data_IF_379113678719
#
_entry.id   IF_379113678719
#
_cell.length_a   1.000
_cell.length_b   1.000
_cell.length_c   1.000
_cell.angle_alpha   90.00
_cell.angle_beta   90.00
_cell.angle_gamma   90.00
#
_symmetry.space_group_name_H-M   'P 1'
#
loop_
_entity.id
_entity.type
_entity.pdbx_description
1 polymer ?
#
# COMPACT_ATOMS: atom_id res chain seq x y z
N UNK A 1 -109.61 -15.35 -137.81
CA UNK A 1 -108.15 -14.84 -137.61
C UNK A 1 -108.22 -13.59 -137.01
N UNK A 2 -107.93 -13.66 -135.73
CA UNK A 2 -107.60 -12.51 -134.78
C UNK A 2 -107.65 -12.28 -133.85
N UNK A 3 -107.76 -12.99 -132.18
CA UNK A 3 -107.76 -12.79 -131.50
C UNK A 3 -106.44 -13.70 -130.41
N UNK A 4 -105.54 -14.82 -130.51
CA UNK A 4 -104.96 -15.88 -130.30
C UNK A 4 -103.21 -15.16 -130.41
N UNK A 5 -102.90 -14.48 -131.24
CA UNK A 5 -101.61 -13.56 -131.15
C UNK A 5 -101.95 -12.34 -129.31
N UNK A 6 -102.17 -12.26 -128.95
CA UNK A 6 -102.71 -11.12 -127.64
C UNK A 6 -102.98 -11.88 -126.35
N UNK A 7 -102.98 -12.98 -126.52
CA UNK A 7 -102.97 -13.98 -125.03
C UNK A 7 -101.61 -14.63 -124.91
N UNK A 8 -100.90 -14.98 -126.32
CA UNK A 8 -99.31 -15.45 -126.40
C UNK A 8 -98.49 -14.58 -125.99
N UNK A 9 -98.71 -13.23 -126.68
CA UNK A 9 -97.79 -12.11 -126.27
C UNK A 9 -97.82 -12.02 -124.80
N UNK A 10 -99.01 -11.72 -124.54
CA UNK A 10 -99.51 -11.61 -122.64
C UNK A 10 -98.61 -12.09 -121.95
N UNK A 11 -98.92 -13.52 -122.58
CA UNK A 11 -98.29 -14.66 -121.56
C UNK A 11 -96.54 -14.72 -121.53
N UNK A 12 -95.88 -14.34 -122.53
CA UNK A 12 -94.61 -14.11 -123.03
C UNK A 12 -94.17 -12.77 -122.28
N UNK A 13 -94.87 -11.78 -122.10
CA UNK A 13 -94.36 -11.00 -121.16
C UNK A 13 -94.35 -10.90 -119.76
N UNK A 14 -95.79 -11.77 -119.84
CA UNK A 14 -95.40 -12.15 -117.59
C UNK A 14 -94.69 -12.84 -117.57
N UNK A 15 -93.87 -13.99 -118.08
CA UNK A 15 -92.91 -15.09 -118.08
C UNK A 15 -91.25 -14.23 -118.32
N UNK A 16 -91.51 -12.80 -119.48
CA UNK A 16 -89.96 -12.31 -119.09
C UNK A 16 -89.84 -11.33 -117.99
N UNK A 17 -91.03 -11.01 -117.19
CA UNK A 17 -91.40 -9.93 -116.12
C UNK A 17 -90.49 -11.01 -115.45
N UNK A 18 -91.22 -12.03 -114.72
CA UNK A 18 -90.95 -12.96 -114.30
C UNK A 18 -89.46 -13.58 -114.23
N UNK A 19 -88.87 -14.02 -115.47
CA UNK A 19 -87.66 -14.37 -115.55
C UNK A 19 -86.87 -12.81 -114.99
N UNK A 20 -87.05 -11.66 -115.43
CA UNK A 20 -85.99 -10.54 -114.92
C UNK A 20 -86.34 -10.33 -113.90
N UNK A 21 -87.45 -10.26 -112.69
CA UNK A 21 -87.46 -9.78 -111.73
C UNK A 21 -87.13 -11.74 -110.47
N UNK A 22 -87.05 -12.58 -111.08
CA UNK A 22 -85.97 -13.85 -110.58
C UNK A 22 -84.30 -13.38 -110.75
N UNK A 23 -84.11 -13.36 -112.18
CA UNK A 23 -82.70 -12.52 -112.26
C UNK A 23 -82.43 -11.47 -111.03
N UNK A 24 -83.09 -10.23 -111.00
CA UNK A 24 -82.65 -9.07 -110.15
C UNK A 24 -83.16 -9.70 -108.74
N UNK A 25 -83.78 -10.70 -108.40
CA UNK A 25 -83.65 -11.33 -107.01
C UNK A 25 -82.46 -12.27 -106.48
N UNK A 26 -82.03 -12.80 -107.73
CA UNK A 26 -81.34 -13.99 -107.59
C UNK A 26 -79.29 -12.51 -107.57
N UNK A 27 -79.56 -12.17 -108.38
CA UNK A 27 -78.40 -11.05 -108.28
C UNK A 27 -78.01 -10.18 -106.64
N UNK A 28 -79.61 -9.47 -106.15
CA UNK A 28 -79.46 -9.10 -104.59
C UNK A 28 -79.52 -10.20 -103.67
N UNK A 29 -80.04 -12.00 -104.22
CA UNK A 29 -79.71 -12.53 -102.63
C UNK A 29 -77.63 -12.90 -103.36
N UNK A 30 -76.93 -13.02 -104.27
CA UNK A 30 -75.59 -13.05 -104.62
C UNK A 30 -74.79 -12.10 -104.14
N UNK A 31 -75.80 -10.95 -104.10
CA UNK A 31 -74.52 -9.29 -103.21
C UNK A 31 -75.25 -9.44 -101.89
N UNK A 32 -75.89 -10.39 -101.10
CA UNK A 32 -76.37 -10.10 -99.79
C UNK A 32 -75.43 -11.63 -99.21
N UNK A 33 -75.41 -12.81 -99.58
CA UNK A 33 -74.53 -13.93 -99.91
C UNK A 33 -73.08 -13.33 -99.85
N UNK A 34 -72.66 -12.70 -100.45
CA UNK A 34 -71.09 -11.86 -100.62
C UNK A 34 -70.94 -11.30 -99.35
N UNK A 35 -72.03 -10.32 -98.83
CA UNK A 35 -71.91 -9.22 -97.56
C UNK A 35 -71.89 -10.02 -96.18
N UNK A 36 -72.60 -11.13 -96.58
CA UNK A 36 -72.44 -12.06 -94.80
C UNK A 36 -71.42 -12.83 -95.30
N UNK A 37 -70.83 -13.57 -96.52
CA UNK A 37 -69.53 -13.75 -96.26
C UNK A 37 -68.46 -13.38 -95.99
N UNK A 38 -68.30 -12.03 -96.04
CA UNK A 38 -67.32 -10.94 -95.81
C UNK A 38 -67.76 -10.74 -94.40
N UNK A 39 -68.61 -10.54 -93.94
CA UNK A 39 -68.75 -10.12 -92.23
C UNK A 39 -68.66 -11.45 -91.17
N UNK A 40 -68.12 -12.40 -91.94
CA UNK A 40 -68.49 -13.53 -91.23
C UNK A 40 -66.65 -13.87 -91.45
N UNK A 41 -66.15 -13.92 -93.18
CA UNK A 41 -64.98 -13.82 -92.58
C UNK A 41 -63.89 -12.43 -91.29
N UNK A 42 -64.63 -11.35 -92.08
CA UNK A 42 -64.41 -10.10 -90.87
C UNK A 42 -64.58 -10.73 -89.01
N UNK A 43 -65.68 -11.53 -88.67
CA UNK A 43 -65.93 -11.97 -87.32
C UNK A 43 -65.06 -13.27 -86.76
N UNK A 44 -64.49 -13.96 -88.28
CA UNK A 44 -63.73 -15.02 -87.87
C UNK A 44 -62.26 -14.57 -87.50
N UNK A 45 -61.84 -13.63 -88.20
CA UNK A 45 -60.51 -12.65 -88.08
C UNK A 45 -60.20 -12.35 -86.45
N UNK A 46 -61.53 -11.30 -86.21
CA UNK A 46 -61.54 -10.63 -85.02
C UNK A 46 -61.45 -11.90 -83.83
N UNK A 47 -62.03 -13.06 -84.06
CA UNK A 47 -62.07 -14.30 -82.95
C UNK A 47 -60.88 -14.57 -82.87
N UNK A 48 -60.06 -15.08 -83.89
CA UNK A 48 -58.76 -15.12 -84.11
C UNK A 48 -57.30 -14.42 -83.34
N UNK A 49 -57.77 -13.03 -83.49
CA UNK A 49 -57.22 -12.04 -83.12
C UNK A 49 -57.60 -11.77 -81.47
N UNK A 50 -58.82 -12.21 -80.89
CA UNK A 50 -58.94 -12.14 -79.19
C UNK A 50 -59.00 -13.52 -78.73
N UNK A 51 -58.88 -14.53 -79.67
CA UNK A 51 -58.15 -16.00 -79.06
C UNK A 51 -56.58 -15.85 -78.49
N UNK A 52 -55.71 -14.83 -79.88
CA UNK A 52 -54.35 -15.16 -79.70
C UNK A 52 -54.09 -13.75 -78.33
N UNK A 53 -54.43 -12.82 -78.34
CA UNK A 53 -54.64 -11.74 -77.09
C UNK A 53 -54.82 -12.13 -75.99
N UNK A 54 -55.97 -13.39 -75.61
CA UNK A 54 -56.38 -14.39 -74.72
C UNK A 54 -54.63 -15.29 -74.25
N UNK A 55 -54.28 -15.64 -75.01
CA UNK A 55 -53.81 -16.70 -74.90
C UNK A 55 -52.05 -16.03 -74.33
N UNK A 56 -52.28 -14.34 -75.48
CA UNK A 56 -51.30 -14.00 -74.54
C UNK A 56 -51.21 -13.56 -73.36
N UNK A 57 -52.41 -13.27 -73.14
CA UNK A 57 -52.73 -13.05 -71.32
C UNK A 57 -52.51 -13.92 -70.12
N UNK A 58 -52.85 -15.04 -71.05
CA UNK A 58 -52.55 -16.00 -70.10
C UNK A 58 -50.93 -16.80 -69.87
N UNK A 59 -50.16 -16.43 -71.32
CA UNK A 59 -49.62 -16.90 -70.57
C UNK A 59 -48.44 -15.95 -69.91
N UNK A 60 -48.82 -14.26 -70.00
CA UNK A 60 -48.71 -13.49 -68.84
C UNK A 60 -48.86 -13.19 -67.21
N UNK A 61 -50.37 -14.09 -67.20
CA UNK A 61 -50.55 -14.48 -66.22
C UNK A 61 -49.66 -15.50 -65.29
N UNK A 62 -49.75 -16.25 -65.94
CA UNK A 62 -48.31 -17.70 -65.58
C UNK A 62 -47.38 -17.70 -64.90
N UNK A 63 -46.78 -16.25 -65.98
CA UNK A 63 -45.46 -15.71 -65.96
C UNK A 63 -45.34 -14.91 -64.79
N UNK A 64 -46.22 -14.31 -64.30
CA UNK A 64 -46.45 -13.11 -63.36
C UNK A 64 -46.56 -14.06 -62.24
N UNK A 65 -47.56 -15.06 -62.30
CA UNK A 65 -48.33 -15.82 -60.92
C UNK A 65 -46.47 -16.48 -60.27
N UNK A 66 -45.85 -17.30 -61.63
CA UNK A 66 -44.22 -17.55 -61.26
C UNK A 66 -43.34 -17.11 -60.62
N UNK A 67 -43.73 -15.66 -60.96
CA UNK A 67 -42.07 -14.53 -60.30
C UNK A 67 -43.29 -13.88 -58.97
N UNK A 68 -44.33 -14.30 -58.49
CA UNK A 68 -44.74 -14.04 -57.47
C UNK A 68 -44.42 -14.99 -56.31
N UNK A 69 -44.92 -16.51 -56.84
CA UNK A 69 -44.54 -17.56 -55.70
C UNK A 69 -43.20 -17.38 -55.37
N UNK A 70 -42.23 -16.89 -56.65
CA UNK A 70 -40.62 -17.60 -56.33
C UNK A 70 -40.30 -16.03 -55.15
N UNK A 71 -41.16 -15.04 -55.34
CA UNK A 71 -40.16 -13.62 -54.84
C UNK A 71 -40.95 -13.75 -53.07
N UNK A 72 -42.23 -14.35 -53.20
CA UNK A 72 -42.65 -14.83 -51.80
C UNK A 72 -42.13 -15.72 -51.09
N UNK A 73 -41.32 -17.14 -51.82
CA UNK A 73 -40.30 -18.10 -50.86
C UNK A 73 -38.99 -17.45 -50.96
N UNK A 74 -38.62 -16.69 -51.35
CA UNK A 74 -37.40 -15.68 -51.21
C UNK A 74 -37.30 -15.11 -49.99
N UNK A 75 -38.65 -14.00 -49.85
CA UNK A 75 -39.05 -12.99 -48.62
C UNK A 75 -38.93 -13.90 -47.73
N UNK A 76 -39.94 -15.23 -47.60
CA UNK A 76 -40.10 -16.27 -46.12
C UNK A 76 -38.31 -16.56 -46.09
N UNK A 77 -37.76 -16.93 -46.95
CA UNK A 77 -36.48 -17.34 -46.75
C UNK A 77 -35.56 -16.01 -45.82
N UNK A 78 -35.44 -15.30 -46.34
CA UNK A 78 -34.77 -13.90 -46.29
C UNK A 78 -35.45 -13.19 -44.65
N UNK A 79 -36.53 -13.42 -44.34
CA UNK A 79 -36.79 -13.08 -43.25
C UNK A 79 -37.08 -14.15 -41.98
N UNK A 80 -36.86 -15.25 -42.65
CA UNK A 80 -36.44 -16.50 -41.61
C UNK A 80 -35.06 -16.34 -41.20
N UNK A 81 -34.35 -16.36 -42.00
CA UNK A 81 -32.89 -16.26 -41.51
C UNK A 81 -32.20 -14.86 -41.15
N UNK A 82 -32.83 -14.01 -41.50
CA UNK A 82 -32.69 -12.59 -40.70
C UNK A 82 -33.41 -12.80 -39.16
N UNK A 83 -34.07 -13.18 -38.74
CA UNK A 83 -34.87 -12.90 -37.69
C UNK A 83 -34.63 -14.36 -37.16
N UNK A 84 -33.77 -15.06 -37.29
CA UNK A 84 -33.12 -16.54 -36.50
C UNK A 84 -31.99 -15.16 -36.22
N UNK A 85 -30.72 -15.05 -37.21
CA UNK A 85 -29.88 -14.28 -36.78
C UNK A 85 -30.03 -13.14 -35.88
N UNK A 86 -30.82 -12.22 -35.87
CA UNK A 86 -31.03 -11.32 -34.94
C UNK A 86 -31.59 -11.74 -33.44
N UNK A 87 -32.32 -12.78 -33.52
CA UNK A 87 -32.85 -13.52 -32.25
C UNK A 87 -31.31 -14.28 -31.47
N UNK A 88 -30.23 -14.78 -32.61
CA UNK A 88 -29.13 -15.19 -31.76
C UNK A 88 -28.08 -14.24 -31.39
N UNK A 89 -27.96 -13.13 -32.00
CA UNK A 89 -27.07 -12.14 -31.76
C UNK A 89 -27.79 -11.40 -30.46
N UNK A 90 -28.68 -11.38 -30.52
CA UNK A 90 -29.77 -10.68 -29.21
C UNK A 90 -29.47 -11.45 -28.02
N UNK A 91 -29.43 -12.80 -27.85
CA UNK A 91 -28.99 -13.42 -26.62
C UNK A 91 -27.89 -13.76 -26.37
N UNK A 92 -26.83 -13.29 -27.36
CA UNK A 92 -25.56 -13.45 -27.42
C UNK A 92 -25.20 -12.33 -26.52
N UNK A 93 -26.25 -11.18 -26.50
CA UNK A 93 -25.63 -9.64 -26.25
C UNK A 93 -26.00 -9.82 -24.96
N UNK A 94 -27.27 -10.32 -24.53
CA UNK A 94 -27.70 -10.55 -23.29
C UNK A 94 -27.31 -11.55 -22.20
N UNK A 95 -26.64 -12.63 -22.28
CA UNK A 95 -25.27 -13.35 -22.19
C UNK A 95 -23.97 -12.63 -21.53
N UNK A 96 -23.89 -11.84 -22.71
CA UNK A 96 -22.10 -11.26 -22.40
C UNK A 96 -22.88 -9.83 -21.30
N UNK A 97 -23.65 -8.99 -21.32
CA UNK A 97 -24.50 -8.19 -20.06
C UNK A 97 -24.69 -8.90 -19.43
N UNK A 98 -25.16 -9.95 -18.86
CA UNK A 98 -25.34 -10.93 -18.10
C UNK A 98 -23.95 -11.30 -16.97
N UNK A 99 -22.79 -11.11 -17.92
CA UNK A 99 -21.85 -11.66 -17.27
C UNK A 99 -20.69 -10.22 -16.98
N UNK A 100 -20.89 -9.23 -17.20
CA UNK A 100 -20.75 -8.01 -17.19
C UNK A 100 -21.39 -7.71 -15.64
N UNK A 101 -22.46 -7.40 -15.73
CA UNK A 101 -23.26 -7.52 -14.09
C UNK A 101 -22.46 -7.98 -13.16
N UNK A 102 -22.40 -9.48 -13.38
CA UNK A 102 -22.19 -10.22 -12.64
C UNK A 102 -20.24 -9.79 -11.97
N UNK A 103 -19.51 -9.42 -13.24
CA UNK A 103 -18.14 -9.04 -13.30
C UNK A 103 -17.97 -7.56 -12.00
N UNK A 104 -19.33 -7.05 -12.62
CA UNK A 104 -19.26 -4.94 -11.38
C UNK A 104 -19.97 -5.78 -10.60
N UNK A 105 -20.77 -6.53 -10.30
CA UNK A 105 -21.14 -6.98 -8.84
C UNK A 105 -20.05 -7.36 -8.08
N UNK A 106 -19.20 -8.33 -8.36
CA UNK A 106 -18.06 -8.84 -7.65
C UNK A 106 -16.61 -7.34 -7.20
N UNK A 107 -16.71 -7.04 -8.48
CA UNK A 107 -15.87 -5.28 -8.91
C UNK A 107 -16.14 -4.85 -7.16
N UNK A 108 -17.59 -4.50 -7.30
CA UNK A 108 -18.12 -3.91 -5.89
C UNK A 108 -17.81 -3.88 -4.39
N UNK A 109 -18.11 -5.40 -4.54
CA UNK A 109 -17.38 -6.01 -3.31
C UNK A 109 -16.24 -6.14 -2.76
N UNK A 110 -15.25 -6.20 -4.21
CA UNK A 110 -13.78 -6.19 -3.62
C UNK A 110 -13.71 -4.67 -3.00
N UNK A 111 -14.06 -3.59 -3.71
CA UNK A 111 -14.06 -2.43 -3.70
C UNK A 111 -14.65 -2.21 -2.05
N UNK A 112 -15.50 -2.36 -1.99
CA UNK A 112 -15.80 -2.07 -0.03
C UNK A 112 -14.92 -2.32 0.78
N UNK A 113 -14.93 -3.97 0.65
CA UNK A 113 -13.52 -4.63 1.26
C UNK A 113 -12.34 -4.10 1.28
N UNK A 114 -11.70 -3.04 0.01
CA UNK A 114 -10.27 -2.85 0.02
C UNK A 114 -10.98 -1.41 1.23
N UNK A 115 -11.63 -1.06 0.82
CA UNK A 115 -12.06 0.57 1.87
C UNK A 115 -12.38 0.29 3.17
N UNK A 116 -13.05 -0.89 3.66
CA UNK A 116 -12.41 -1.07 5.14
C UNK A 116 -11.60 -1.61 5.70
N UNK A 117 -10.78 -2.37 4.85
CA UNK A 117 -9.39 -2.45 5.43
C UNK A 117 -8.26 -1.02 5.59
N UNK A 118 -8.64 -0.21 4.23
CA UNK A 118 -7.91 0.98 4.43
C UNK A 118 -8.19 1.87 5.75
N UNK A 119 -9.39 2.24 5.81
CA UNK A 119 -10.00 2.48 6.75
C UNK A 119 -9.02 2.44 8.43
N UNK A 120 -9.43 0.90 8.66
CA UNK A 120 -8.74 0.00 9.64
C UNK A 120 -7.18 0.53 9.73
N UNK A 121 -6.59 0.53 8.43
CA UNK A 121 -4.93 0.61 8.50
C UNK A 121 -4.85 1.95 8.88
N UNK A 122 -5.25 3.24 8.59
CA UNK A 122 -5.52 4.40 8.67
C UNK A 122 -5.48 4.77 10.55
N UNK A 123 -6.36 3.97 10.98
CA UNK A 123 -7.09 4.38 13.06
C UNK A 123 -5.70 3.82 13.07
N UNK A 124 -5.19 2.66 13.17
CA UNK A 124 -3.78 2.24 13.85
C UNK A 124 -2.58 2.83 13.42
N UNK A 125 -2.46 3.46 12.03
CA UNK A 125 -1.50 4.37 11.83
C UNK A 125 -1.78 5.45 13.05
N UNK A 126 -2.67 6.21 13.19
CA UNK A 126 -2.92 7.41 14.12
C UNK A 126 -2.58 6.89 15.04
N UNK A 127 -2.96 6.14 15.87
CA UNK A 127 -2.78 5.37 17.17
C UNK A 127 -1.41 4.95 17.11
N UNK A 128 -0.47 4.23 16.89
CA UNK A 128 0.89 4.41 16.64
C UNK A 128 1.75 5.12 16.65
N UNK A 129 1.16 6.45 15.84
CA UNK A 129 1.97 7.24 15.73
C UNK A 129 1.63 8.78 17.18
N UNK A 130 0.46 8.20 17.55
CA UNK A 130 -0.12 8.77 19.24
C UNK A 130 0.89 8.59 20.00
N UNK A 131 1.09 7.16 20.12
CA UNK A 131 1.78 6.27 20.88
C UNK A 131 3.40 7.04 20.79
N UNK A 132 3.42 6.68 19.74
CA UNK A 132 4.78 7.32 19.27
C UNK A 132 4.79 8.96 19.76
N UNK A 133 4.71 9.58 19.40
CA UNK A 133 4.46 11.17 20.54
C UNK A 133 4.53 11.14 21.68
N UNK A 134 3.55 10.19 22.52
CA UNK A 134 3.77 10.55 23.69
C UNK A 134 5.29 9.87 24.28
N UNK A 135 5.83 9.01 23.26
CA UNK A 135 7.05 8.68 23.89
C UNK A 135 8.26 9.32 23.66
N UNK A 136 8.00 10.38 22.18
CA UNK A 136 9.06 11.53 21.96
C UNK A 136 9.10 12.51 23.65
N UNK A 137 7.57 12.32 23.98
CA UNK A 137 7.84 13.74 24.79
C UNK A 137 8.56 13.34 26.01
N UNK A 138 8.26 11.61 26.41
CA UNK A 138 8.14 11.33 27.78
C UNK A 138 10.33 11.33 27.69
N UNK A 139 10.44 10.95 26.25
CA UNK A 139 12.41 11.06 26.41
C UNK A 139 13.15 12.19 25.39
N UNK A 140 12.43 13.47 25.25
CA UNK A 140 13.04 14.53 25.34
C UNK A 140 12.79 15.18 26.95
N UNK A 141 11.88 14.95 27.88
CA UNK A 141 12.02 15.00 28.94
C UNK A 141 13.05 14.70 29.65
N UNK A 142 13.39 13.34 29.89
CA UNK A 142 14.72 12.24 30.14
C UNK A 142 15.60 12.72 30.11
N UNK A 143 15.59 13.33 28.54
CA UNK A 143 17.25 13.67 28.00
C UNK A 143 18.11 15.22 28.17
N UNK A 144 16.78 16.13 28.12
CA UNK A 144 16.64 17.79 29.01
C UNK A 144 16.78 17.22 30.46
N UNK A 145 16.17 16.52 31.26
CA UNK A 145 17.01 16.39 32.78
C UNK A 145 18.09 15.43 32.55
N UNK A 146 18.74 14.52 31.60
CA UNK A 146 19.96 14.30 32.03
C UNK A 146 20.93 15.20 31.83
N UNK A 147 20.71 16.31 30.38
CA UNK A 147 21.85 17.06 29.84
C UNK A 147 22.37 18.30 31.19
N UNK A 148 20.75 18.53 31.97
CA UNK A 148 20.48 19.87 32.84
C UNK A 148 21.18 19.20 34.25
N UNK A 149 21.19 18.01 34.40
CA UNK A 149 21.82 17.18 35.22
C UNK A 149 23.26 16.92 35.15
N UNK A 150 23.78 17.62 34.46
CA UNK A 150 25.28 16.75 33.94
C UNK A 150 26.09 18.20 34.51
N UNK A 151 25.70 19.60 34.85
CA UNK A 151 26.58 20.41 35.09
C UNK A 151 26.81 20.10 36.05
N UNK A 152 28.08 20.20 37.58
CA UNK A 152 27.74 20.64 38.22
C UNK A 152 27.87 22.14 38.92
N UNK A 153 27.09 22.42 39.38
CA UNK A 153 26.85 24.10 39.80
C UNK A 153 27.61 24.47 41.68
N UNK A 154 27.73 25.30 41.81
CA UNK A 154 27.93 26.14 42.79
C UNK A 154 29.25 25.48 43.73
N UNK A 155 28.76 24.84 44.97
CA UNK A 155 29.63 24.15 46.13
C UNK A 155 30.51 23.06 45.36
N UNK A 156 29.64 22.64 44.33
CA UNK A 156 30.23 21.42 43.72
C UNK A 156 31.09 21.10 42.65
N UNK A 157 31.39 22.48 42.01
CA UNK A 157 32.59 22.98 41.28
C UNK A 157 33.68 22.41 42.14
N UNK A 158 33.59 23.35 43.95
CA UNK A 158 35.01 22.79 44.70
C UNK A 158 35.14 21.58 44.95
N UNK A 159 34.38 20.20 44.99
CA UNK A 159 34.42 19.34 45.14
C UNK A 159 35.50 18.52 44.25
N UNK A 160 34.80 18.82 42.71
CA UNK A 160 35.10 18.12 41.59
C UNK A 160 36.53 18.29 41.49
N UNK A 161 37.13 20.04 41.51
CA UNK A 161 38.27 20.91 41.03
C UNK A 161 39.36 19.62 42.93
N UNK A 162 38.86 19.44 43.59
CA UNK A 162 39.80 18.65 44.92
C UNK A 162 39.98 17.40 44.17
N UNK A 163 38.96 16.63 43.61
CA UNK A 163 38.71 15.08 43.06
C UNK A 163 39.72 15.25 41.86
N UNK A 164 39.96 16.66 40.73
CA UNK A 164 40.65 16.90 40.09
C UNK A 164 42.23 16.57 40.46
N UNK A 165 42.39 17.13 41.78
CA UNK A 165 44.08 17.68 42.35
C UNK A 165 44.54 16.60 42.58
N UNK A 166 43.67 15.72 43.66
CA UNK A 166 43.95 14.55 44.49
C UNK A 166 43.73 12.62 43.72
N UNK A 167 43.00 13.03 43.06
CA UNK A 167 42.45 11.56 41.88
C UNK A 167 43.19 11.60 40.59
N UNK A 168 43.62 12.59 40.12
CA UNK A 168 43.91 12.78 38.95
C UNK A 168 45.61 13.33 38.72
N UNK A 169 46.32 12.03 38.21
CA UNK A 169 47.71 12.25 38.25
C UNK A 169 47.74 11.64 36.88
N UNK A 170 48.32 13.20 35.63
CA UNK A 170 48.32 13.43 34.35
C UNK A 170 46.90 13.27 33.72
N UNK A 171 46.93 12.18 32.92
CA UNK A 171 45.65 11.28 32.12
C UNK A 171 45.33 10.46 32.79
N UNK A 172 45.21 10.28 34.03
CA UNK A 172 44.81 8.80 34.75
C UNK A 172 43.48 9.49 36.15
N UNK A 173 42.69 8.66 36.05
CA UNK A 173 41.64 8.72 37.03
C UNK A 173 41.93 7.72 37.76
N UNK A 174 42.33 8.31 39.50
CA UNK A 174 41.89 7.01 40.26
C UNK A 174 40.98 6.91 40.96
N UNK A 175 39.67 5.66 40.13
CA UNK A 175 38.25 5.84 40.94
C UNK A 175 38.24 5.22 42.32
N UNK A 176 39.09 4.70 42.68
CA UNK A 176 39.32 4.18 43.96
C UNK A 176 39.11 5.26 45.21
N UNK A 177 40.40 6.79 44.28
CA UNK A 177 40.28 8.15 45.38
C UNK A 177 38.92 8.92 45.13
N UNK A 178 38.40 8.54 43.88
CA UNK A 178 36.92 9.12 43.75
C UNK A 178 35.95 8.61 44.72
N UNK A 179 36.00 7.11 44.62
CA UNK A 179 34.92 6.59 45.77
C UNK A 179 35.37 6.98 47.36
N UNK A 180 36.72 7.03 47.75
CA UNK A 180 36.99 7.93 49.20
C UNK A 180 36.66 9.03 49.26
N UNK A 181 36.83 9.91 47.89
CA UNK A 181 36.29 11.22 47.88
C UNK A 181 34.87 11.32 47.88
N UNK A 182 33.82 10.71 47.25
CA UNK A 182 32.63 10.22 47.66
C UNK A 182 32.43 10.03 49.43
N UNK A 183 33.15 8.98 50.07
CA UNK A 183 32.65 8.69 51.78
C UNK A 183 33.24 10.00 51.67
N UNK A 184 34.09 11.02 51.83
CA UNK A 184 34.52 11.90 52.92
C UNK A 184 33.46 12.91 53.04
N UNK A 185 32.16 12.67 51.85
CA UNK A 185 30.91 13.82 51.73
C UNK A 185 29.94 13.01 52.60
N UNK A 186 30.33 11.84 53.61
CA UNK A 186 29.32 11.22 53.71
C UNK A 186 27.94 10.34 52.31
N UNK A 187 28.89 10.59 51.76
CA UNK A 187 27.70 9.67 50.43
C UNK A 187 27.84 8.28 50.62
N UNK A 188 26.74 7.78 50.13
CA UNK A 188 26.52 6.15 50.90
C UNK A 188 25.24 5.35 49.60
N UNK A 189 25.69 4.20 49.42
CA UNK A 189 24.48 3.75 48.93
C UNK A 189 23.05 3.53 49.45
N UNK A 190 21.80 3.98 48.77
CA UNK A 190 20.73 4.12 49.39
C UNK A 190 19.75 3.54 48.61
N UNK A 191 19.07 2.11 48.98
CA UNK A 191 18.24 1.33 48.05
C UNK A 191 16.85 2.31 48.35
N UNK A 192 16.88 2.43 47.12
CA UNK A 192 14.90 3.66 46.48
C UNK A 192 14.02 2.84 46.75
N UNK A 193 12.52 2.87 46.95
CA UNK A 193 11.59 2.48 47.26
C UNK A 193 10.57 2.62 45.44
N UNK A 194 11.05 3.35 44.73
CA UNK A 194 10.68 3.61 43.35
C UNK A 194 12.36 3.74 42.42
N UNK A 195 12.35 2.90 41.31
CA UNK A 195 13.56 3.11 41.21
C UNK A 195 13.61 3.69 39.61
N UNK A 196 14.46 4.90 39.85
CA UNK A 196 14.21 6.52 39.40
C UNK A 196 15.72 6.96 39.59
N UNK A 197 16.08 7.56 38.52
CA UNK A 197 17.68 8.35 38.32
C UNK A 197 17.30 9.88 38.82
N UNK A 198 18.05 9.88 40.13
CA UNK A 198 17.74 11.05 40.60
C UNK A 198 18.83 11.97 40.04
N UNK A 199 18.72 13.63 39.68
CA UNK A 199 19.73 14.68 39.42
C UNK A 199 20.38 14.91 40.39
N UNK A 200 21.83 15.22 40.32
CA UNK A 200 22.80 15.34 40.95
C UNK A 200 22.78 16.17 42.45
N UNK A 201 21.83 17.04 41.96
CA UNK A 201 20.96 18.50 43.28
C UNK A 201 20.02 17.02 44.36
N UNK A 202 19.72 16.08 44.34
CA UNK A 202 18.68 14.74 44.65
C UNK A 202 19.93 14.06 45.31
N UNK A 203 20.60 13.90 44.55
CA UNK A 203 21.89 12.79 44.87
C UNK A 203 22.33 13.37 45.85
N UNK A 204 22.74 14.63 45.70
CA UNK A 204 23.68 15.25 46.77
C UNK A 204 22.73 15.28 48.15
N UNK A 205 21.73 16.31 48.09
CA UNK A 205 20.64 16.57 49.45
C UNK A 205 20.03 15.05 49.82
N UNK A 206 20.29 13.74 49.22
CA UNK A 206 19.98 12.21 50.06
C UNK A 206 21.32 11.95 49.93
N UNK A 207 22.41 12.63 50.08
CA UNK A 207 23.64 11.97 50.58
C UNK A 207 24.22 10.98 49.58
N UNK A 208 23.55 10.36 48.38
CA UNK A 208 24.16 9.22 47.65
C UNK A 208 22.65 8.49 46.95
N UNK A 209 22.97 7.67 46.44
CA UNK A 209 22.04 6.63 45.72
C UNK A 209 21.94 5.02 45.83
N UNK A 210 21.21 4.88 44.91
CA UNK A 210 21.91 3.04 44.34
C UNK A 210 22.46 2.99 43.00
N UNK A 211 22.33 1.49 42.04
CA UNK A 211 23.27 1.75 41.04
C UNK A 211 23.59 2.64 40.00
N UNK A 212 22.10 3.01 39.34
CA UNK A 212 22.03 3.86 38.50
C UNK A 212 22.70 5.30 38.86
N UNK A 213 21.80 5.17 39.90
CA UNK A 213 22.13 7.24 40.12
C UNK A 213 23.77 7.48 40.41
N UNK A 214 24.32 6.59 40.87
CA UNK A 214 26.09 6.50 41.63
C UNK A 214 26.96 6.28 40.20
N UNK A 215 26.07 5.35 39.45
CA UNK A 215 27.04 5.23 38.16
C UNK A 215 26.86 7.06 37.27
N UNK A 216 25.66 7.15 37.32
CA UNK A 216 25.34 8.94 36.24
C UNK A 216 26.09 9.49 37.09
N UNK A 217 26.00 9.95 38.52
CA UNK A 217 27.12 10.67 39.34
C UNK A 217 28.16 10.74 39.29
N UNK A 218 28.67 9.31 38.94
CA UNK A 218 30.59 8.75 38.51
C UNK A 218 30.45 10.09 37.26
N UNK A 219 30.05 9.30 36.32
CA UNK A 219 29.72 10.02 34.63
C UNK A 219 29.88 10.94 34.59
N UNK A 220 29.18 11.63 35.52
CA UNK A 220 28.88 13.72 35.20
C UNK A 220 29.97 14.10 35.85
N UNK A 221 30.76 13.58 36.75
CA UNK A 221 32.67 13.85 37.29
C UNK A 221 33.02 13.87 36.15
N UNK A 222 33.33 12.43 35.72
CA UNK A 222 34.20 12.23 34.52
C UNK A 222 34.29 13.67 32.95
N UNK A 223 32.77 13.68 32.63
CA UNK A 223 32.53 14.81 31.99
C UNK A 223 32.80 16.16 32.18
N UNK A 224 32.72 16.47 33.23
CA UNK A 224 33.23 17.56 33.92
C UNK A 224 34.76 17.95 33.63
N UNK A 225 35.19 16.89 34.81
CA UNK A 225 36.82 16.72 34.34
C UNK A 225 37.67 16.67 32.96
N UNK A 226 36.47 15.90 32.13
CA UNK A 226 37.05 16.28 30.63
C UNK A 226 37.23 17.47 30.12
N UNK A 227 35.97 18.29 30.18
CA UNK A 227 35.62 19.48 29.90
C UNK A 227 36.27 20.87 30.28
N UNK A 228 36.72 20.83 31.71
CA UNK A 228 37.43 21.84 32.49
C UNK A 228 39.00 21.76 32.45
N UNK A 229 39.74 21.13 31.75
CA UNK A 229 40.91 20.83 31.80
C UNK A 229 41.54 20.91 30.34
N UNK A 230 40.89 19.98 29.33
CA UNK A 230 41.37 19.67 28.43
C UNK A 230 42.36 18.13 28.37
N UNK A 231 41.89 17.48 29.27
CA UNK A 231 42.36 16.10 29.54
C UNK A 231 41.60 15.64 28.34
N UNK A 232 42.03 15.43 26.84
CA UNK A 232 41.60 14.67 26.26
C UNK A 232 41.12 13.04 26.26
N UNK A 233 42.37 12.60 27.27
CA UNK A 233 42.23 11.13 27.52
C UNK A 233 42.60 10.68 28.56
N UNK A 234 41.27 9.86 29.52
CA UNK A 234 41.25 9.82 30.81
C UNK A 234 41.65 8.26 30.56
N UNK A 235 42.50 7.59 31.84
CA UNK A 235 42.60 6.40 32.07
C UNK A 235 42.02 5.77 33.45
N UNK A 236 41.16 5.25 33.42
CA UNK A 236 40.57 4.75 34.66
C UNK A 236 41.36 3.71 34.91
N UNK A 237 41.70 3.86 36.35
CA UNK A 237 42.86 2.78 36.96
C UNK A 237 42.32 2.32 38.30
N UNK A 238 41.76 0.95 38.45
CA UNK A 238 41.03 0.50 39.59
C UNK A 238 41.73 -0.25 40.22
N UNK A 239 41.46 -1.27 41.18
CA UNK A 239 42.05 -2.54 42.19
C UNK A 239 41.28 -3.74 41.96
N UNK A 240 41.81 -4.56 41.52
CA UNK A 240 41.13 -5.83 41.62
C UNK A 240 40.28 -6.41 43.13
N UNK A 241 39.20 -6.81 43.02
CA UNK A 241 38.47 -6.98 44.00
C UNK A 241 38.72 -7.67 46.03
N UNK A 242 40.33 -7.81 45.36
CA UNK A 242 40.97 -8.89 46.84
C UNK A 242 41.94 -8.11 47.11
N UNK A 243 42.33 -6.95 46.68
CA UNK A 243 43.08 -5.77 46.90
C UNK A 243 42.45 -5.02 48.72
N UNK A 244 43.79 -4.92 49.42
CA UNK A 244 43.32 -3.86 50.34
C UNK A 244 43.76 -2.67 49.57
N UNK A 245 43.31 -0.95 49.87
CA UNK A 245 43.56 0.17 49.76
C UNK A 245 44.44 0.72 50.30
N UNK A 246 45.73 0.45 50.03
CA UNK A 246 46.62 1.42 50.88
C UNK A 246 46.23 3.00 51.20
N UNK A 247 45.49 4.43 51.76
CA UNK A 247 46.03 5.47 51.33
C UNK A 247 46.92 5.69 52.74
N UNK A 248 47.99 6.16 52.16
CA UNK A 248 49.08 7.25 53.03
C UNK A 248 49.03 8.14 52.61
N UNK A 249 49.21 9.11 54.00
CA UNK A 249 49.21 10.38 53.47
C UNK A 249 51.00 11.08 54.04
N UNK A 250 51.58 11.12 53.15
CA UNK A 250 52.91 12.16 52.92
C UNK A 250 53.16 13.13 52.17
N UNK A 251 53.80 13.99 53.22
CA UNK A 251 53.67 15.99 53.03
C UNK A 251 52.22 16.42 52.34
N UNK A 252 51.46 15.67 53.08
CA UNK A 252 49.66 16.45 52.58
C UNK A 252 49.46 16.00 51.28
N UNK A 253 49.86 15.16 50.32
CA UNK A 253 48.99 14.61 49.47
C UNK A 253 49.17 13.12 50.09
N UNK A 254 47.73 12.36 49.58
CA UNK A 254 46.95 11.33 49.77
C UNK A 254 47.42 10.58 48.95
N UNK A 255 48.21 9.30 49.09
CA UNK A 255 48.36 8.68 48.08
C UNK A 255 47.63 7.25 48.19
N UNK A 256 47.09 6.60 47.14
CA UNK A 256 46.28 5.66 47.10
C UNK A 256 46.67 4.53 46.01
N UNK A 257 47.06 3.20 46.84
CA UNK A 257 47.98 2.33 45.53
C UNK A 257 47.24 1.05 46.01
N UNK A 258 47.18 0.70 45.35
CA UNK A 258 46.58 -0.76 44.40
C UNK A 258 48.12 -1.58 44.04
N UNK A 259 47.58 -3.01 44.87
CA UNK A 259 49.12 -4.08 44.18
C UNK A 259 48.56 -5.13 43.04
N UNK A 260 47.83 -4.55 42.25
CA UNK A 260 47.19 -4.43 41.04
C UNK A 260 46.26 -3.76 39.87
N UNK A 261 46.84 -3.16 39.21
CA UNK A 261 46.22 -2.48 38.20
C UNK A 261 45.43 -2.94 37.01
N UNK A 262 44.07 -2.51 36.71
CA UNK A 262 43.41 -2.71 35.39
C UNK A 262 43.48 -1.05 35.20
N UNK A 263 44.28 -0.86 33.79
CA UNK A 263 43.60 0.10 32.79
C UNK A 263 42.54 -0.08 32.47
N UNK A 264 41.96 0.53 31.69
CA UNK A 264 41.14 0.64 30.73
C UNK A 264 40.91 2.33 29.87
N UNK A 265 41.39 2.41 29.08
CA UNK A 265 41.26 3.75 27.75
C UNK A 265 39.49 4.34 28.06
N UNK A 266 39.91 5.46 28.70
CA UNK A 266 38.52 6.55 28.44
C UNK A 266 37.96 7.58 27.52
N UNK A 267 38.58 6.77 26.40
CA UNK A 267 37.61 6.96 25.07
C UNK A 267 36.56 6.32 25.29
N UNK A 268 35.43 6.75 25.72
CA UNK A 268 34.06 6.76 26.04
C UNK A 268 33.96 5.76 27.20
N UNK A 269 33.75 6.76 28.27
CA UNK A 269 32.88 5.94 29.62
C UNK A 269 31.10 6.11 29.39
N UNK A 270 30.85 4.72 29.29
CA UNK A 270 29.28 4.61 29.28
C UNK A 270 29.13 3.92 30.93
N UNK A 271 27.26 3.84 30.85
CA UNK A 271 26.76 3.12 31.64
C UNK A 271 26.55 1.84 31.48
N UNK A 272 26.42 1.12 31.46
CA UNK A 272 25.48 -0.16 31.53
C UNK A 272 25.14 -0.73 32.23
N UNK A 273 23.69 -1.00 32.31
CA UNK A 273 22.54 -1.41 33.53
C UNK A 273 22.53 -2.86 32.84
N UNK A 274 22.17 -3.81 33.76
CA UNK A 274 21.94 -5.08 33.40
C UNK A 274 21.12 -5.91 34.39
N UNK A 275 20.20 -7.20 34.19
CA UNK A 275 19.94 -7.68 35.28
C UNK A 275 20.78 -8.18 36.15
N UNK A 276 20.41 -8.51 37.19
CA UNK A 276 21.34 -9.78 37.86
C UNK A 276 20.53 -10.35 38.66
N UNK A 277 19.18 -10.08 39.10
CA UNK A 277 18.13 -10.81 39.03
C UNK A 277 16.97 -10.64 39.21
N UNK A 278 15.65 -11.74 38.80
CA UNK A 278 14.20 -11.28 38.10
C UNK A 278 13.54 -10.24 39.02
N UNK A 279 13.63 -9.06 38.46
CA UNK A 279 13.85 -7.89 39.67
C UNK A 279 14.64 -7.12 40.32
N UNK A 280 16.07 -7.06 40.24
CA UNK A 280 16.79 -6.19 40.49
C UNK A 280 17.90 -6.01 39.84
N UNK A 281 18.13 -4.98 38.73
CA UNK A 281 19.07 -4.23 38.00
C UNK A 281 20.53 -3.94 38.48
N UNK A 282 21.57 -4.11 37.95
CA UNK A 282 22.77 -3.26 38.34
C UNK A 282 23.32 -2.57 37.46
N UNK A 283 23.91 -0.68 37.60
CA UNK A 283 24.23 -0.29 36.59
C UNK A 283 25.68 -0.07 37.23
N UNK A 284 26.89 0.14 35.99
CA UNK A 284 27.83 -0.05 36.06
C UNK A 284 28.73 1.09 34.76
N UNK A 285 29.92 1.97 35.96
CA UNK A 285 30.53 2.58 34.43
C UNK A 285 31.53 1.49 33.21
N UNK A 286 31.35 1.57 32.33
CA UNK A 286 31.90 1.00 31.25
C UNK A 286 33.07 1.46 30.57
N UNK A 287 34.21 1.11 30.42
CA UNK A 287 34.93 1.92 29.87
C UNK A 287 36.28 1.09 29.00
N UNK A 288 36.43 0.88 27.73
CA UNK A 288 37.41 0.00 26.78
C UNK A 288 36.31 -1.39 27.23
N UNK A 289 35.54 -1.95 27.46
CA UNK A 289 34.56 -2.77 27.50
C UNK A 289 35.24 -3.31 29.08
N UNK A 290 35.61 -2.57 29.94
CA UNK A 290 35.45 -3.01 31.75
C UNK A 290 35.19 -2.62 32.56
N UNK A 291 33.97 -3.41 33.29
CA UNK A 291 33.53 -2.44 34.28
C UNK A 291 34.05 -2.35 35.49
N UNK A 292 33.39 -1.03 36.03
CA UNK A 292 33.71 -0.13 37.40
C UNK A 292 32.40 0.18 37.98
N UNK A 293 33.01 -0.33 39.47
CA UNK A 293 31.48 -0.32 40.30
C UNK A 293 31.69 0.97 40.96
N UNK A 294 31.03 2.36 40.10
CA UNK A 294 31.28 3.63 40.81
C UNK A 294 31.32 3.46 42.32
N UNK A 295 30.63 3.14 43.20
CA UNK A 295 30.41 2.89 44.39
C UNK A 295 31.63 2.73 45.34
N UNK A 296 32.72 1.69 44.83
CA UNK A 296 33.64 1.25 45.38
C UNK A 296 34.85 1.78 44.76
N UNK A 297 34.70 2.13 43.66
CA UNK A 297 35.76 2.34 42.19
C UNK A 297 36.35 0.52 42.27
N UNK A 298 35.58 -0.09 42.01
CA UNK A 298 36.39 -1.92 42.11
C UNK A 298 35.85 -2.11 40.70
N UNK A 299 36.96 -2.81 39.91
CA UNK A 299 36.46 -3.68 38.52
C UNK A 299 35.41 -5.13 38.77
N UNK A 300 34.92 -5.08 38.42
CA UNK A 300 33.54 -5.94 38.59
C UNK A 300 33.69 -7.23 37.30
N UNK A 301 34.11 -7.05 35.71
CA UNK A 301 34.13 -7.60 34.78
C UNK A 301 33.81 -7.14 33.75
N UNK A 302 34.13 -7.55 32.61
CA UNK A 302 34.23 -7.33 30.83
C UNK A 302 32.87 -7.16 30.76
N UNK A 303 32.75 -6.28 29.70
CA UNK A 303 31.76 -6.64 28.43
C UNK A 303 31.83 -6.73 27.22
N UNK A 304 31.58 -7.95 26.62
CA UNK A 304 32.01 -8.28 25.36
C UNK A 304 30.78 -8.12 24.55
N UNK A 305 31.46 -8.18 23.34
CA UNK A 305 30.11 -8.50 22.30
C UNK A 305 29.80 -9.82 21.37
N UNK A 306 28.73 -10.27 21.67
CA UNK A 306 28.71 -11.59 21.24
C UNK A 306 27.33 -11.80 20.37
N UNK A 307 27.09 -12.59 19.31
CA UNK A 307 25.88 -12.83 18.53
C UNK A 307 25.06 -11.53 18.34
N UNK A 308 25.82 -9.97 18.65
CA UNK A 308 24.55 -9.11 18.72
C UNK A 308 24.53 -8.10 19.88
N UNK A 309 24.89 -8.79 20.91
CA UNK A 309 24.05 -8.24 22.22
C UNK A 309 25.94 -8.18 23.38
N UNK A 310 25.64 -7.06 24.17
CA UNK A 310 26.72 -6.72 24.98
C UNK A 310 26.66 -7.56 25.80
N UNK A 311 27.32 -8.71 26.34
CA UNK A 311 27.46 -9.55 27.66
C UNK A 311 28.33 -9.03 28.88
N UNK A 312 27.52 -9.36 29.95
CA UNK A 312 28.75 -8.65 31.16
C UNK A 312 29.06 -10.45 31.64
N UNK A 313 30.29 -10.30 31.30
CA UNK A 313 31.50 -11.71 32.04
C UNK A 313 30.58 -12.34 33.48
N UNK A 314 29.31 -13.52 33.15
CA UNK A 314 29.16 -14.08 34.73
C UNK A 314 28.13 -13.50 35.53
N UNK A 315 27.57 -12.10 34.45
CA UNK A 315 26.33 -11.51 34.86
C UNK A 315 24.84 -11.57 33.98
N UNK A 316 25.19 -11.27 32.64
CA UNK A 316 23.98 -11.28 31.72
C UNK A 316 24.03 -10.30 30.30
N UNK A 317 22.80 -9.97 29.69
CA UNK A 317 22.93 -9.46 28.83
C UNK A 317 23.17 -7.88 29.51
N UNK A 318 23.63 -6.85 28.30
CA UNK A 318 23.10 -5.47 29.06
C UNK A 318 21.99 -5.22 28.35
N UNK A 319 21.20 -4.69 29.10
CA UNK A 319 19.69 -4.04 28.99
C UNK A 319 19.63 -2.41 28.44
N UNK A 320 20.48 -1.61 28.88
CA UNK A 320 20.68 -0.34 28.75
C UNK A 320 21.97 -0.01 28.89
N UNK A 321 22.48 0.91 27.99
CA UNK A 321 24.10 1.85 27.45
C UNK A 321 23.74 3.08 27.47
N UNK A 322 24.07 3.92 28.21
CA UNK A 322 23.77 4.69 27.89
C UNK A 322 25.44 5.53 27.77
N UNK A 323 25.49 6.29 27.05
CA UNK A 323 26.82 6.83 25.77
C UNK A 323 26.86 8.38 26.23
N UNK A 324 27.31 9.20 25.29
CA UNK A 324 27.41 10.73 25.58
C UNK A 324 26.63 11.60 24.29
N UNK A 325 26.24 10.70 23.49
CA UNK A 325 25.18 11.24 22.24
C UNK A 325 23.34 10.44 22.69
N UNK A 326 24.14 9.31 22.68
CA UNK A 326 22.31 8.45 22.93
C UNK A 326 21.76 7.64 24.21
N UNK A 327 20.67 7.40 24.25
CA UNK A 327 20.95 5.78 25.00
C UNK A 327 20.34 4.81 24.51
N UNK A 328 20.82 3.32 24.13
CA UNK A 328 20.80 2.37 23.39
C UNK A 328 19.97 1.94 24.33
N UNK A 329 19.12 0.80 24.32
CA UNK A 329 17.60 -0.21 24.57
C UNK A 329 18.16 -1.07 24.25
N UNK A 330 18.19 -2.52 24.62
CA UNK A 330 18.03 -3.65 24.23
C UNK A 330 16.74 -4.02 23.58
N UNK A 331 16.45 -4.59 22.33
CA UNK A 331 15.30 -4.72 21.83
C UNK A 331 15.04 -6.45 21.34
N UNK A 332 15.89 -7.60 21.84
CA UNK A 332 15.73 -8.62 21.89
C UNK A 332 17.41 -8.88 20.81
N UNK A 333 16.56 -8.84 19.16
CA UNK A 333 17.53 -8.77 18.43
C UNK A 333 18.47 -7.79 18.13
N UNK A 334 18.25 -6.48 18.35
CA UNK A 334 18.48 -5.01 18.33
C UNK A 334 18.90 -4.20 19.00
N UNK A 335 19.91 -3.25 19.26
CA UNK A 335 19.91 -2.35 19.99
C UNK A 335 19.21 -1.14 19.33
N UNK A 336 18.58 -0.27 19.71
CA UNK A 336 17.83 0.62 19.59
C UNK A 336 18.81 1.56 20.21
N UNK A 337 18.80 2.66 19.59
CA UNK A 337 19.44 4.01 20.10
C UNK A 337 18.43 5.04 20.06
N UNK A 338 17.83 6.03 20.73
CA UNK A 338 16.92 7.02 20.73
C UNK A 338 17.76 8.02 19.06
N UNK A 339 18.23 8.21 18.79
CA UNK A 339 18.88 8.38 17.35
C UNK A 339 18.35 8.04 16.47
N UNK A 340 18.32 6.69 16.62
CA UNK A 340 17.71 5.94 15.33
C UNK A 340 16.57 5.58 15.46
N UNK A 341 15.52 6.08 16.76
CA UNK A 341 13.97 6.33 16.35
C UNK A 341 13.66 7.50 15.86
N UNK A 342 14.23 8.59 16.45
CA UNK A 342 14.52 10.16 15.54
C UNK A 342 14.73 10.31 14.21
N UNK A 343 15.25 9.41 13.48
CA UNK A 343 15.59 9.33 12.13
C UNK A 343 14.55 8.88 11.29
N UNK A 344 14.63 7.51 12.01
CA UNK A 344 13.54 6.52 11.16
C UNK A 344 12.07 7.23 11.25
N UNK A 345 11.29 8.02 12.36
CA UNK A 345 10.52 8.86 12.42
C UNK A 345 10.62 9.40 11.15
N UNK A 346 12.05 10.75 11.32
CA UNK A 346 12.22 11.84 10.02
C UNK A 346 11.82 11.27 8.48
N UNK A 347 12.31 9.77 8.31
CA UNK A 347 12.06 9.28 6.81
C UNK A 347 10.39 8.96 6.84
N UNK A 348 9.50 8.31 7.88
CA UNK A 348 8.70 8.26 7.79
C UNK A 348 7.36 9.79 7.64
N UNK A 349 7.96 10.49 7.96
CA UNK A 349 7.13 11.86 7.68
C UNK A 349 7.53 12.03 6.64
N UNK A 350 8.58 12.78 5.82
CA UNK A 350 9.06 13.18 4.86
C UNK A 350 8.25 11.98 3.76
N UNK A 351 7.83 10.43 3.68
CA UNK A 351 7.68 10.05 2.91
C UNK A 351 6.43 10.27 2.43
N UNK A 352 5.36 11.16 3.60
CA UNK A 352 4.51 11.55 3.20
C UNK A 352 3.98 12.66 2.33
N UNK A 353 5.23 13.25 1.63
CA UNK A 353 5.22 14.89 0.79
C UNK A 353 5.27 14.01 -0.75
N UNK A 354 5.37 12.67 -0.77
CA UNK A 354 5.18 12.67 -2.57
C UNK A 354 3.95 11.56 -2.86
#
# INVERSE_FOLDING_TARGET
MGKSWIVSAVFCFFLLLFCIYNLVRIEELKKENSALRAELGAAEARLGEAEGALEAQDARISSTKDQLEYADSQLEKEMEEGLSGLGAELNATKERIGEVEEEFGQFQEEYISLQEEYEQKTEEYESLRGEMEDFEAELEEKMYWYTENADFGGETKGFISRIETKCVEGDTLNMPCVALMLEERDFSYKSEGEDYIKSLDEFEADEGGDCEDWSMFVKAIINELEREEGVDELVLVDFSKSGYMEVYEDEGVTYYYSNEEVYADVEDVEVACFPVTSGYGHCALVSGGKLFEPQEGSYIGEVYWEEGDYLVEGWGFVEVYIDEEDIHIDSGDKWISYSYFIERIGELLEGKEE
#
